data_IF_459071777888
#
_entry.id   IF_459071777888
#
_cell.length_a   1.000
_cell.length_b   1.000
_cell.length_c   1.000
_cell.angle_alpha   90.00
_cell.angle_beta   90.00
_cell.angle_gamma   90.00
#
_symmetry.space_group_name_H-M   'P 1'
#
loop_
_entity.id
_entity.type
_entity.pdbx_description
1 polymer ?
#
# COMPACT_ATOMS: atom_id res chain seq x y z
N UNK A 1 -1.34 6.97 34.17
CA UNK A 1 -0.23 8.02 33.57
C UNK A 1 0.38 6.62 32.95
N UNK A 2 0.96 7.22 31.60
CA UNK A 2 1.57 6.36 30.62
C UNK A 2 0.87 5.76 29.44
N UNK A 3 0.20 7.00 28.43
CA UNK A 3 -0.38 6.98 27.49
C UNK A 3 0.36 7.65 26.50
N UNK A 4 1.94 7.93 26.49
CA UNK A 4 2.61 8.73 25.57
C UNK A 4 2.31 8.13 23.55
N UNK A 5 1.37 8.77 23.52
CA UNK A 5 0.96 8.15 21.64
C UNK A 5 2.32 7.78 21.13
N UNK A 6 3.23 7.19 21.50
CA UNK A 6 4.17 6.85 20.19
C UNK A 6 3.74 5.90 19.55
N UNK A 7 4.34 5.31 18.69
CA UNK A 7 3.68 4.33 18.15
C UNK A 7 5.29 3.01 18.35
N UNK A 8 5.04 1.80 19.05
CA UNK A 8 5.84 0.71 19.76
C UNK A 8 6.64 -0.04 18.05
N UNK A 9 7.61 -0.18 18.14
CA UNK A 9 8.10 -0.87 16.75
C UNK A 9 7.51 -1.82 16.41
N UNK A 10 6.57 -2.56 16.73
CA UNK A 10 5.42 -3.84 16.40
C UNK A 10 4.07 -3.08 15.70
N UNK A 11 3.89 -1.44 15.84
CA UNK A 11 2.36 -1.19 15.53
C UNK A 11 2.76 -1.18 14.38
N UNK A 12 1.77 -1.75 13.65
CA UNK A 12 1.44 -1.95 12.23
C UNK A 12 1.16 -0.61 10.98
N UNK A 13 0.71 0.61 11.66
CA UNK A 13 0.68 2.18 11.27
C UNK A 13 2.78 2.46 10.89
N UNK A 14 3.03 2.40 11.29
CA UNK A 14 4.86 2.52 10.88
C UNK A 14 5.24 1.55 9.63
N UNK A 15 4.42 0.34 9.77
CA UNK A 15 5.12 -0.68 8.71
C UNK A 15 4.24 -0.53 7.45
N UNK A 16 3.05 0.54 7.22
CA UNK A 16 2.31 1.06 6.51
C UNK A 16 3.04 1.99 5.76
N UNK A 17 1.97 2.63 6.84
CA UNK A 17 2.39 4.39 6.06
C UNK A 17 3.35 5.26 6.72
N UNK A 18 4.58 4.20 7.51
CA UNK A 18 5.64 5.26 8.42
C UNK A 18 6.92 4.76 7.88
N UNK A 19 8.26 5.36 8.20
CA UNK A 19 9.38 4.89 8.03
C UNK A 19 9.89 3.35 8.03
N UNK A 20 9.21 2.27 7.90
CA UNK A 20 9.23 1.28 8.04
C UNK A 20 8.13 0.47 7.19
N UNK A 21 7.66 1.60 5.71
CA UNK A 21 7.02 0.72 4.82
C UNK A 21 7.72 0.69 4.31
N UNK A 22 7.90 -1.05 3.36
CA UNK A 22 8.57 -1.06 2.16
C UNK A 22 7.77 -1.31 0.51
N UNK A 23 6.62 -0.13 0.80
CA UNK A 23 5.63 0.35 -0.25
C UNK A 23 6.60 1.20 -1.25
N UNK A 24 5.75 1.46 -2.53
CA UNK A 24 6.70 2.27 -3.44
C UNK A 24 6.27 3.67 -2.69
N UNK A 25 6.91 4.74 -2.97
CA UNK A 25 5.83 6.26 -3.43
C UNK A 25 4.55 6.03 -3.63
N UNK A 26 4.17 5.34 -4.93
CA UNK A 26 2.69 5.67 -5.55
C UNK A 26 1.05 5.03 -4.24
N UNK A 27 1.96 3.67 -4.02
CA UNK A 27 1.35 2.73 -3.01
C UNK A 27 1.14 3.39 -1.78
N UNK A 28 2.22 4.26 -1.17
CA UNK A 28 1.93 4.86 0.19
C UNK A 28 1.59 5.96 0.31
N UNK A 29 1.31 6.72 -0.84
CA UNK A 29 0.29 7.70 -1.18
C UNK A 29 -1.01 7.78 -1.04
N UNK A 30 -1.16 6.66 -1.82
CA UNK A 30 -2.58 6.19 -1.40
C UNK A 30 -3.41 5.89 -0.21
N UNK A 31 -2.41 4.98 0.67
CA UNK A 31 -2.86 4.67 2.38
C UNK A 31 -2.68 5.84 2.98
N UNK A 32 -1.67 7.05 3.08
CA UNK A 32 -1.56 8.33 3.46
C UNK A 32 -3.13 9.05 3.10
N UNK A 33 -3.48 8.73 1.96
CA UNK A 33 -4.63 9.44 1.56
C UNK A 33 -5.68 8.73 2.32
N UNK A 34 -5.43 7.69 2.32
CA UNK A 34 -7.06 7.15 3.15
C UNK A 34 -6.66 6.91 4.60
N UNK A 35 -5.75 7.01 5.13
CA UNK A 35 -5.34 7.42 6.66
C UNK A 35 -5.84 9.17 7.22
N UNK A 36 -5.47 10.14 6.56
CA UNK A 36 -5.32 11.36 6.57
C UNK A 36 -7.16 11.28 6.79
N UNK A 37 -7.90 10.92 5.89
CA UNK A 37 -9.36 11.12 5.46
C UNK A 37 -9.81 9.73 6.84
N UNK A 38 -9.66 9.31 7.30
CA UNK A 38 -10.23 8.53 8.63
C UNK A 38 -9.67 9.93 9.64
N UNK A 39 -8.29 10.31 9.84
CA UNK A 39 -8.03 11.08 10.63
C UNK A 39 -8.96 12.40 10.53
N UNK A 40 -9.26 13.00 9.56
CA UNK A 40 -10.35 13.87 9.77
C UNK A 40 -11.69 13.67 10.18
N UNK A 41 -11.96 12.40 9.60
CA UNK A 41 -13.39 11.83 9.76
C UNK A 41 -13.52 11.54 11.41
N UNK A 42 -12.67 11.15 12.13
CA UNK A 42 -12.56 10.88 13.13
C UNK A 42 -13.08 12.03 14.34
N UNK A 43 -11.92 12.82 14.11
CA UNK A 43 -11.78 14.26 14.40
C UNK A 43 -12.93 15.29 14.95
N UNK A 44 -14.10 15.48 13.22
CA UNK A 44 -15.21 15.33 13.04
C UNK A 44 -16.13 14.76 13.75
N UNK A 45 -16.19 13.48 13.78
CA UNK A 45 -16.98 12.74 14.80
C UNK A 45 -16.90 12.97 15.80
N UNK A 46 -15.65 13.51 16.67
CA UNK A 46 -15.23 13.35 18.07
C UNK A 46 -15.68 15.13 18.11
N UNK A 47 -16.21 16.18 17.17
CA UNK A 47 -16.86 17.32 17.87
C UNK A 47 -15.92 18.26 17.41
N UNK A 48 -14.97 18.16 16.71
CA UNK A 48 -14.19 19.15 15.95
C UNK A 48 -14.97 19.85 14.84
N UNK A 49 -14.73 21.46 14.91
CA UNK A 49 -16.07 22.09 14.35
C UNK A 49 -15.46 22.54 13.00
N UNK A 50 -16.15 23.07 12.07
CA UNK A 50 -15.33 23.19 10.64
C UNK A 50 -14.04 24.12 10.92
N UNK A 51 -14.11 25.00 11.65
CA UNK A 51 -12.87 25.88 11.64
C UNK A 51 -11.96 24.93 11.93
N UNK A 52 -11.75 24.07 13.13
CA UNK A 52 -10.47 23.00 13.39
C UNK A 52 -10.60 22.15 12.47
N UNK A 53 -11.69 21.61 11.52
CA UNK A 53 -11.25 21.00 10.06
C UNK A 53 -10.87 21.58 9.49
N UNK A 54 -11.21 22.26 9.31
CA UNK A 54 -10.04 23.39 7.53
C UNK A 54 -8.67 23.51 8.48
N UNK A 55 -8.32 23.85 9.40
CA UNK A 55 -7.12 23.75 10.03
C UNK A 55 -5.96 22.44 9.59
N UNK A 56 -7.19 21.45 10.21
CA UNK A 56 -6.47 19.67 10.27
C UNK A 56 -6.06 19.18 9.22
N UNK A 57 -7.76 19.78 7.89
CA UNK A 57 -6.64 19.52 6.54
C UNK A 57 -5.95 20.43 5.76
N UNK A 58 -5.07 21.49 6.55
CA UNK A 58 -3.81 21.88 5.76
C UNK A 58 -2.85 21.40 6.59
N UNK A 59 -3.13 20.70 7.30
CA UNK A 59 -1.99 20.19 8.82
C UNK A 59 -2.02 18.76 7.94
N UNK A 60 -2.67 17.87 7.59
CA UNK A 60 -3.05 16.86 6.95
C UNK A 60 -1.98 16.97 5.34
N UNK A 61 -2.55 17.78 4.83
CA UNK A 61 -2.11 18.03 3.74
C UNK A 61 -0.58 18.15 3.54
N UNK A 62 0.11 19.12 4.71
CA UNK A 62 1.47 18.97 4.96
C UNK A 62 2.42 18.42 5.46
N UNK A 63 1.44 17.00 6.40
CA UNK A 63 2.23 16.05 6.45
C UNK A 63 2.39 14.86 5.58
N UNK A 64 1.83 15.07 4.32
CA UNK A 64 1.69 14.32 3.45
C UNK A 64 3.11 14.62 2.60
N UNK A 65 3.13 16.12 2.57
CA UNK A 65 4.07 16.38 1.56
C UNK A 65 5.44 16.39 2.16
N UNK A 66 5.74 16.81 3.85
CA UNK A 66 6.82 16.60 4.35
C UNK A 66 7.12 15.23 4.76
N UNK A 67 6.17 13.92 4.57
CA UNK A 67 6.37 12.39 4.06
C UNK A 67 7.06 12.11 3.64
N UNK A 68 7.10 13.17 1.79
CA UNK A 68 7.62 12.87 0.60
C UNK A 68 9.12 13.77 0.50
N UNK A 69 9.54 14.61 1.24
CA UNK A 69 10.58 15.60 1.33
C UNK A 69 11.57 14.51 2.75
N UNK A 70 11.14 14.51 3.39
CA UNK A 70 11.69 13.73 4.58
C UNK A 70 11.29 12.89 5.72
N UNK A 71 12.10 11.68 5.57
CA UNK A 71 12.03 10.61 6.52
C UNK A 71 12.39 10.56 7.90
N UNK A 72 12.24 11.56 8.38
CA UNK A 72 13.50 11.26 9.96
C UNK A 72 11.72 11.69 11.26
N UNK A 73 10.78 11.98 10.53
CA UNK A 73 9.23 12.09 11.89
C UNK A 73 7.89 11.96 10.91
N UNK A 74 7.54 10.43 10.54
CA UNK A 74 6.73 9.85 10.41
C UNK A 74 5.07 10.74 10.27
N UNK A 75 4.81 11.19 11.26
CA UNK A 75 3.69 12.21 12.06
C UNK A 75 3.65 12.95 12.69
N UNK A 76 4.59 13.95 12.77
CA UNK A 76 5.13 14.98 13.01
C UNK A 76 4.92 16.10 11.86
N UNK A 77 4.21 17.10 12.22
CA UNK A 77 3.94 18.44 11.24
C UNK A 77 4.60 19.54 12.21
N UNK A 78 6.02 20.12 11.68
CA UNK A 78 5.98 21.55 11.98
C UNK A 78 5.38 22.36 10.84
N UNK A 79 5.13 23.33 11.56
CA UNK A 79 4.98 24.72 10.22
C UNK A 79 3.91 25.98 11.28
N UNK A 80 4.49 27.21 10.64
CA UNK A 80 4.38 27.77 10.89
C UNK A 80 2.75 28.60 11.14
N UNK A 81 2.36 29.24 11.80
CA UNK A 81 1.02 29.38 11.93
C UNK A 81 0.27 30.58 10.58
N UNK A 82 1.45 31.55 10.39
CA UNK A 82 1.69 32.14 9.16
C UNK A 82 1.33 31.70 8.18
N UNK A 83 1.88 30.19 7.27
CA UNK A 83 1.74 29.75 6.48
C UNK A 83 0.29 28.85 6.58
N UNK A 84 -0.42 28.59 7.66
CA UNK A 84 -1.87 28.08 8.08
C UNK A 84 -2.75 28.86 7.48
N UNK A 85 -2.49 30.55 7.61
CA UNK A 85 -3.29 31.61 6.95
C UNK A 85 -3.21 31.49 5.69
N UNK A 86 -1.97 30.88 4.90
CA UNK A 86 -1.91 31.56 3.38
C UNK A 86 -2.43 30.21 2.93
N UNK A 87 -2.21 29.17 3.33
CA UNK A 87 -3.16 27.55 3.22
C UNK A 87 -5.04 27.37 3.45
N UNK A 88 -4.79 27.86 4.19
CA UNK A 88 -6.50 28.33 4.60
C UNK A 88 -6.97 28.98 4.51
N UNK A 89 -6.38 30.75 3.62
CA UNK A 89 -7.24 31.31 3.86
C UNK A 89 -7.89 32.29 4.72
N UNK A 90 -7.63 31.51 6.20
CA UNK A 90 -7.86 32.55 7.31
C UNK A 90 -7.55 33.27 8.03
N UNK A 91 -7.80 34.36 8.34
CA UNK A 91 -7.14 35.02 9.17
C UNK A 91 -6.29 34.36 10.80
N UNK A 92 -5.21 34.52 10.83
CA UNK A 92 -4.17 34.47 12.40
C UNK A 92 -5.05 34.21 13.33
N UNK A 93 -6.17 35.06 13.49
CA UNK A 93 -7.05 34.39 15.05
C UNK A 93 -7.96 33.65 14.40
N UNK A 94 -8.35 32.87 13.61
CA UNK A 94 -9.08 32.15 13.43
C UNK A 94 -8.14 31.23 13.29
N UNK A 95 -6.69 30.89 12.88
CA UNK A 95 -6.15 30.16 12.74
C UNK A 95 -5.83 29.24 14.02
N UNK A 96 -5.80 30.63 14.93
CA UNK A 96 -5.17 29.98 15.95
C UNK A 96 -6.60 29.66 16.67
N UNK A 97 -8.30 29.69 16.43
CA UNK A 97 -9.07 29.17 17.31
C UNK A 97 -8.71 28.02 17.04
N UNK A 98 -8.55 27.76 15.72
CA UNK A 98 -8.67 25.93 14.59
C UNK A 98 -7.59 25.63 16.00
N UNK A 99 -6.34 26.08 16.06
CA UNK A 99 -5.15 25.35 16.83
C UNK A 99 -5.98 24.84 18.13
N UNK A 100 -6.79 25.70 18.77
CA UNK A 100 -7.17 25.55 20.28
C UNK A 100 -8.15 24.06 20.18
N UNK A 101 -8.99 24.21 19.17
CA UNK A 101 -10.01 23.61 18.79
C UNK A 101 -9.42 21.65 18.81
N UNK A 102 -7.71 21.77 18.20
CA UNK A 102 -7.49 20.54 17.40
C UNK A 102 -6.82 19.60 18.42
N UNK A 103 -6.56 20.87 19.69
CA UNK A 103 -5.51 20.18 21.21
C UNK A 103 -6.20 19.14 21.88
N UNK A 104 -7.40 18.67 22.04
CA UNK A 104 -7.84 17.34 22.43
C UNK A 104 -7.93 16.21 21.63
N UNK A 105 -7.39 16.38 20.18
CA UNK A 105 -7.02 15.54 18.79
C UNK A 105 -5.77 15.20 18.38
N UNK A 106 -4.67 16.50 18.72
CA UNK A 106 -3.44 16.12 18.71
C UNK A 106 -2.50 15.63 20.02
N UNK A 107 -1.14 15.64 19.76
CA UNK A 107 -0.09 15.34 20.45
C UNK A 107 0.51 16.82 20.33
N UNK A 108 0.53 18.08 21.24
CA UNK A 108 1.54 19.18 20.96
C UNK A 108 3.05 18.81 21.73
N UNK A 109 3.84 18.85 20.89
CA UNK A 109 5.38 18.27 21.23
C UNK A 109 5.98 19.87 22.40
N UNK A 110 5.67 21.05 21.22
CA UNK A 110 5.93 21.70 22.42
C UNK A 110 4.42 23.08 22.50
N UNK A 111 4.52 23.34 24.08
CA UNK A 111 2.93 24.04 24.26
C UNK A 111 3.78 25.50 24.32
N UNK A 112 5.09 26.00 24.25
CA UNK A 112 5.47 27.11 24.24
C UNK A 112 5.01 28.09 22.88
N UNK A 113 6.02 26.57 21.89
CA UNK A 113 6.07 27.56 20.38
C UNK A 113 4.82 26.97 20.00
N UNK A 114 3.81 26.07 20.46
CA UNK A 114 2.24 25.93 19.72
C UNK A 114 1.32 27.21 19.69
N UNK A 115 1.76 28.07 20.68
CA UNK A 115 0.66 29.09 20.74
C UNK A 115 1.56 30.85 20.22
N UNK A 116 3.07 30.94 20.06
CA UNK A 116 3.59 31.68 19.81
C UNK A 116 3.74 31.71 18.15
N UNK A 117 3.28 30.49 17.40
CA UNK A 117 2.74 30.28 15.90
C UNK A 117 4.34 29.47 15.46
N UNK A 118 4.42 28.80 15.79
CA UNK A 118 5.47 27.43 15.20
C UNK A 118 4.75 26.18 16.21
N UNK A 119 4.28 26.00 15.07
CA UNK A 119 3.28 24.70 15.38
C UNK A 119 3.98 23.09 14.94
N UNK A 120 4.60 22.64 15.98
CA UNK A 120 4.45 20.78 16.20
C UNK A 120 4.39 20.06 16.82
N UNK A 121 2.76 19.14 15.80
CA UNK A 121 2.34 18.67 16.26
C UNK A 121 2.44 16.94 15.62
N UNK A 122 2.20 16.03 16.70
CA UNK A 122 1.96 14.36 16.35
C UNK A 122 0.50 14.22 16.20
N UNK A 123 0.32 13.29 14.78
CA UNK A 123 -0.90 13.01 14.63
C UNK A 123 -1.33 11.77 15.25
N UNK A 124 -0.48 11.18 15.76
CA UNK A 124 -0.66 9.47 16.28
C UNK A 124 -1.62 9.34 16.64
N UNK A 125 -2.15 10.41 17.56
CA UNK A 125 -3.66 9.41 18.47
C UNK A 125 -4.54 10.02 17.71
N UNK A 126 -4.73 11.03 16.52
CA UNK A 126 -5.78 10.71 15.05
C UNK A 126 -5.81 8.88 14.56
N UNK A 127 -4.95 8.67 14.85
CA UNK A 127 -4.72 7.12 14.42
C UNK A 127 -4.78 5.61 15.20
N UNK A 128 -5.92 5.75 15.71
CA UNK A 128 -6.05 5.25 16.98
C UNK A 128 -6.74 3.38 16.40
N UNK A 129 -7.12 2.82 17.18
CA UNK A 129 -7.73 1.08 16.84
C UNK A 129 -8.18 1.17 15.82
N UNK A 130 -8.06 0.07 14.72
CA UNK A 130 -8.87 -0.91 13.79
C UNK A 130 -7.88 0.12 12.07
N UNK A 131 -7.06 1.34 11.99
CA UNK A 131 -6.71 1.69 11.03
C UNK A 131 -5.84 1.23 10.18
N UNK A 132 -4.84 -0.05 11.01
CA UNK A 132 -3.80 -0.38 10.48
C UNK A 132 -4.64 -1.98 10.03
N UNK A 133 -6.10 -2.61 10.77
CA UNK A 133 -6.25 -3.25 9.60
C UNK A 133 -6.89 -3.22 8.64
N UNK A 134 -7.66 -1.29 8.50
CA UNK A 134 -8.29 -1.27 7.03
C UNK A 134 -7.65 -0.83 6.21
N UNK A 135 -6.11 0.22 6.69
CA UNK A 135 -5.03 -0.08 5.88
C UNK A 135 -4.39 -0.87 4.76
N UNK A 136 -4.16 -2.26 5.55
CA UNK A 136 -3.28 -3.48 5.63
C UNK A 136 -4.59 -4.01 4.69
N UNK A 137 -5.98 -4.32 5.01
CA UNK A 137 -6.80 -4.74 3.99
C UNK A 137 -7.37 -3.66 2.95
N UNK A 138 -6.91 -2.85 2.94
CA UNK A 138 -7.19 -1.81 1.18
C UNK A 138 -5.85 -2.32 0.52
N UNK A 139 -4.66 -2.01 0.73
CA UNK A 139 -3.60 -2.49 0.22
C UNK A 139 -3.57 -3.88 -0.10
N UNK A 140 -4.01 -4.59 0.25
CA UNK A 140 -3.84 -6.44 0.40
C UNK A 140 -5.29 -6.58 -0.96
N UNK A 141 -6.00 -5.96 -0.68
CA UNK A 141 -7.54 -6.04 -1.78
C UNK A 141 -6.98 -4.99 -3.39
N UNK A 142 -6.36 -3.98 -3.04
CA UNK A 142 -6.13 -3.03 -4.11
C UNK A 142 -4.83 -3.83 -4.97
N UNK A 143 -3.60 -4.21 -4.33
CA UNK A 143 -2.48 -5.04 -4.69
C UNK A 143 -2.71 -6.17 -5.56
N UNK A 144 -3.64 -7.15 -4.89
CA UNK A 144 -4.61 -8.39 -5.49
C UNK A 144 -4.85 -7.81 -6.59
N UNK A 145 -5.60 -7.18 -7.08
CA UNK A 145 -6.29 -6.59 -8.07
C UNK A 145 -5.51 -6.30 -9.05
N UNK A 146 -4.16 -5.10 -8.49
CA UNK A 146 -3.16 -5.11 -10.09
C UNK A 146 -2.79 -6.14 -10.15
N UNK A 147 -2.23 -7.27 -9.37
CA UNK A 147 -1.37 -7.97 -9.78
C UNK A 147 -2.48 -9.41 -10.71
N UNK A 148 -3.50 -9.19 -10.60
CA UNK A 148 -4.33 -10.25 -11.07
C UNK A 148 -4.84 -9.87 -12.74
N UNK A 149 -4.65 -8.68 -12.71
CA UNK A 149 -4.64 -7.71 -13.76
C UNK A 149 -3.36 -7.92 -14.66
N UNK A 150 -2.27 -7.81 -14.25
CA UNK A 150 -1.08 -7.89 -14.89
C UNK A 150 -0.49 -9.51 -15.16
N UNK A 151 -1.29 -10.56 -14.40
CA UNK A 151 -0.80 -12.00 -14.18
C UNK A 151 -1.84 -11.92 -15.90
N UNK A 152 -2.84 -11.96 -16.09
CA UNK A 152 -4.34 -11.53 -17.28
C UNK A 152 -3.49 -11.73 -18.58
N UNK A 153 -3.10 -9.83 -18.29
CA UNK A 153 -2.32 -9.51 -19.66
C UNK A 153 -0.94 -9.80 -19.94
N UNK A 154 -0.39 -10.54 -18.66
CA UNK A 154 1.04 -11.06 -19.36
C UNK A 154 0.68 -12.76 -20.02
N UNK A 155 -0.70 -13.36 -19.75
CA UNK A 155 -1.08 -14.50 -19.79
C UNK A 155 -1.32 -14.21 -21.67
N UNK A 156 -2.19 -13.44 -21.84
CA UNK A 156 -2.62 -12.85 -23.14
C UNK A 156 -0.86 -12.87 -24.07
N UNK A 157 0.34 -11.69 -23.46
CA UNK A 157 1.55 -11.82 -23.85
C UNK A 157 1.98 -13.14 -24.57
N UNK A 158 2.14 -14.35 -23.44
CA UNK A 158 2.52 -15.48 -23.92
C UNK A 158 1.95 -16.15 -24.65
N UNK A 159 0.57 -16.02 -25.29
CA UNK A 159 -0.16 -17.34 -26.09
C UNK A 159 0.08 -16.58 -27.52
N UNK A 160 0.35 -14.73 -27.16
CA UNK A 160 0.92 -13.96 -28.36
C UNK A 160 2.57 -14.23 -28.70
N UNK A 161 2.98 -14.83 -27.69
CA UNK A 161 4.37 -15.49 -28.28
C UNK A 161 4.88 -16.80 -28.67
N UNK A 162 3.62 -17.14 -28.46
CA UNK A 162 3.66 -18.99 -29.07
C UNK A 162 3.02 -18.77 -30.53
N UNK A 163 2.53 -18.11 -30.48
CA UNK A 163 1.35 -17.83 -31.81
C UNK A 163 3.30 -17.45 -32.89
N UNK A 164 3.60 -16.39 -32.37
CA UNK A 164 5.25 -15.75 -33.04
C UNK A 164 5.97 -16.70 -33.01
N UNK A 165 6.19 -17.63 -32.19
CA UNK A 165 7.14 -18.23 -32.44
C UNK A 165 6.89 -19.99 -33.48
N UNK A 166 5.49 -19.99 -33.95
CA UNK A 166 4.78 -20.52 -34.80
C UNK A 166 5.42 -20.23 -36.56
N UNK A 167 5.53 -19.26 -36.77
CA UNK A 167 5.40 -18.31 -38.36
C UNK A 167 6.97 -18.53 -38.77
N UNK A 168 6.76 -18.80 -39.58
CA UNK A 168 7.44 -19.12 -40.89
C UNK A 168 9.01 -18.33 -40.52
N UNK A 169 10.43 -19.31 -41.02
CA UNK A 169 10.96 -18.85 -40.83
C UNK A 169 11.72 -18.30 -39.51
N UNK A 170 11.39 -18.64 -38.40
CA UNK A 170 11.70 -18.47 -37.10
C UNK A 170 12.03 -19.94 -36.30
N UNK A 171 12.95 -20.78 -36.93
CA UNK A 171 13.13 -22.07 -37.04
C UNK A 171 14.48 -22.28 -35.78
N UNK A 172 14.85 -20.97 -34.91
CA UNK A 172 15.47 -21.80 -33.79
C UNK A 172 14.77 -21.77 -32.43
N UNK A 173 15.38 -22.60 -31.49
CA UNK A 173 15.08 -23.05 -30.14
C UNK A 173 13.21 -23.64 -30.31
N UNK A 174 13.27 -24.61 -31.04
CA UNK A 174 11.79 -25.40 -30.92
C UNK A 174 11.70 -26.05 -29.74
N UNK A 175 12.90 -26.68 -29.27
CA UNK A 175 13.33 -27.35 -28.20
C UNK A 175 12.91 -26.73 -26.79
N UNK A 176 12.98 -25.55 -26.24
CA UNK A 176 12.48 -24.45 -25.52
C UNK A 176 11.48 -24.08 -25.57
N UNK A 177 11.02 -23.63 -26.80
CA UNK A 177 9.75 -23.25 -26.98
C UNK A 177 8.61 -24.54 -26.96
N UNK A 178 9.23 -25.82 -26.98
CA UNK A 178 8.25 -26.66 -26.56
C UNK A 178 8.40 -27.04 -24.82
N UNK A 179 9.29 -27.04 -24.24
CA UNK A 179 9.52 -27.04 -22.78
C UNK A 179 8.61 -25.41 -22.41
N UNK A 180 8.89 -24.69 -22.63
CA UNK A 180 8.20 -23.17 -22.15
C UNK A 180 6.96 -23.68 -22.32
N UNK A 181 6.14 -24.18 -23.38
CA UNK A 181 4.22 -24.61 -23.61
C UNK A 181 4.44 -26.10 -22.47
N UNK A 182 5.30 -26.64 -21.90
CA UNK A 182 4.99 -27.83 -21.32
C UNK A 182 4.89 -26.99 -19.70
N UNK A 183 5.76 -26.05 -19.68
CA UNK A 183 5.57 -25.34 -18.59
C UNK A 183 4.47 -24.37 -18.27
N UNK A 184 3.81 -23.99 -19.41
CA UNK A 184 2.54 -22.83 -19.29
C UNK A 184 1.33 -23.61 -19.02
N UNK A 185 1.41 -25.01 -19.59
CA UNK A 185 0.16 -25.71 -19.32
C UNK A 185 -0.18 -26.05 -18.37
N UNK A 186 1.54 -26.47 -17.61
CA UNK A 186 1.17 -26.63 -16.35
C UNK A 186 0.90 -25.75 -14.83
N UNK A 187 1.43 -24.84 -15.54
CA UNK A 187 0.89 -23.59 -15.10
C UNK A 187 -0.13 -23.10 -14.46
N UNK A 188 -0.94 -23.21 -16.42
CA UNK A 188 -2.74 -22.67 -16.32
C UNK A 188 -3.58 -24.35 -15.85
N UNK A 189 -2.75 -25.39 -15.64
CA UNK A 189 -3.39 -26.26 -15.00
C UNK A 189 -3.79 -26.08 -13.11
N UNK A 190 -2.10 -25.49 -12.48
CA UNK A 190 -2.00 -25.41 -11.40
C UNK A 190 -2.39 -23.40 -10.64
N UNK A 191 -2.93 -22.94 -11.80
CA UNK A 191 -2.70 -21.63 -11.38
C UNK A 191 -4.11 -21.33 -10.18
N UNK A 192 -4.27 -20.51 -9.02
CA UNK A 192 -4.90 -20.80 -7.59
C UNK A 192 -4.96 -19.26 -8.08
N UNK A 193 -4.25 -18.65 -7.46
CA UNK A 193 -4.09 -17.21 -6.87
C UNK A 193 -4.37 -15.75 -8.22
N UNK A 194 -3.59 -16.37 -9.66
CA UNK A 194 -3.78 -15.59 -10.83
C UNK A 194 -5.20 -15.41 -10.94
N UNK A 195 -5.90 -16.22 -11.09
CA UNK A 195 -7.23 -16.58 -11.43
C UNK A 195 -8.19 -15.58 -10.60
N UNK A 196 -9.21 -14.60 -11.24
CA UNK A 196 -10.24 -13.70 -10.28
C UNK A 196 -10.94 -14.46 -9.38
N UNK A 197 -11.07 -15.52 -10.32
CA UNK A 197 -12.16 -16.48 -9.19
C UNK A 197 -11.54 -16.70 -7.59
N UNK A 198 -10.71 -16.99 -7.47
CA UNK A 198 -9.95 -17.01 -6.05
C UNK A 198 -9.04 -16.00 -5.49
N UNK A 199 -10.18 -14.74 -6.24
CA UNK A 199 -9.53 -13.26 -4.90
C UNK A 199 -9.74 -13.34 -3.51
N UNK A 200 -10.40 -14.02 -3.28
CA UNK A 200 -9.98 -13.59 -1.81
C UNK A 200 -9.14 -14.37 -0.88
N UNK A 201 -9.01 -16.15 -1.64
CA UNK A 201 -7.41 -16.63 -1.39
C UNK A 201 -6.51 -16.21 -1.30
N UNK A 202 -6.11 -15.01 -3.01
CA UNK A 202 -4.80 -14.32 -3.07
C UNK A 202 -4.71 -13.41 -2.17
N UNK A 203 -6.12 -12.47 -1.59
CA UNK A 203 -5.65 -11.81 -0.56
C UNK A 203 -5.76 -11.82 0.53
N UNK A 204 -6.00 -13.16 1.05
CA UNK A 204 -5.68 -14.14 2.37
C UNK A 204 -3.56 -14.50 2.11
N UNK A 205 -3.56 -15.22 0.96
CA UNK A 205 -2.33 -15.52 0.84
C UNK A 205 -0.85 -14.61 -0.38
N UNK A 206 -0.67 -13.31 -0.01
CA UNK A 206 -0.40 -12.85 -0.60
C UNK A 206 1.13 -13.78 -1.38
N UNK A 207 1.92 -14.71 -0.64
CA UNK A 207 3.28 -15.27 -0.88
C UNK A 207 2.92 -16.37 -1.51
N UNK A 208 1.73 -16.99 -1.78
CA UNK A 208 1.01 -17.39 -3.02
C UNK A 208 0.49 -16.73 -4.30
N UNK A 209 0.46 -15.82 -4.53
CA UNK A 209 0.18 -15.08 -5.28
C UNK A 209 1.55 -14.26 -5.97
N UNK A 210 2.47 -14.18 -5.68
CA UNK A 210 3.95 -13.97 -5.55
C UNK A 210 4.41 -14.98 -5.80
N UNK A 211 4.58 -16.15 -5.75
CA UNK A 211 5.09 -17.32 -6.32
C UNK A 211 4.34 -18.21 -7.79
N UNK A 212 3.19 -17.88 -7.74
CA UNK A 212 2.66 -17.68 -9.32
C UNK A 212 2.72 -17.12 -9.99
N UNK A 213 2.85 -15.62 -9.73
CA UNK A 213 3.90 -14.58 -10.37
C UNK A 213 4.99 -14.21 -10.64
N UNK A 214 5.87 -15.24 -10.01
CA UNK A 214 7.08 -15.20 -9.98
C UNK A 214 7.50 -16.55 -11.52
N UNK A 215 6.23 -17.00 -11.16
CA UNK A 215 6.16 -18.32 -12.33
C UNK A 215 5.89 -17.85 -13.61
N UNK A 216 4.55 -17.07 -13.70
CA UNK A 216 4.15 -16.06 -14.87
C UNK A 216 5.51 -15.21 -15.74
N UNK A 217 6.24 -15.17 -14.80
CA UNK A 217 7.34 -13.50 -14.82
C UNK A 217 8.04 -15.07 -15.77
N UNK A 218 8.32 -15.88 -15.21
CA UNK A 218 9.84 -16.24 -15.83
C UNK A 218 9.32 -16.85 -17.16
N UNK A 219 8.07 -17.42 -17.67
CA UNK A 219 7.83 -17.91 -18.48
C UNK A 219 7.59 -16.99 -19.83
N UNK A 220 6.95 -15.51 -19.21
CA UNK A 220 6.68 -14.25 -19.87
C UNK A 220 8.06 -14.07 -20.73
N UNK A 221 9.09 -13.65 -19.76
CA UNK A 221 9.71 -12.90 -20.04
C UNK A 221 11.01 -14.07 -21.22
N UNK A 222 11.33 -15.35 -20.37
CA UNK A 222 11.81 -16.37 -21.59
C UNK A 222 11.39 -16.43 -22.61
N UNK A 223 9.99 -16.39 -22.71
CA UNK A 223 9.49 -16.53 -24.24
C UNK A 223 9.62 -15.39 -25.28
N UNK A 224 9.88 -14.20 -24.29
CA UNK A 224 9.85 -12.55 -25.42
C UNK A 224 11.57 -12.98 -25.59
N UNK A 225 11.92 -13.55 -25.06
CA UNK A 225 13.42 -13.49 -25.73
C UNK A 225 13.77 -14.18 -26.28
N UNK A 226 13.10 -15.46 -26.62
CA UNK A 226 12.73 -15.81 -27.65
C UNK A 226 12.49 -15.87 -28.72
N UNK A 227 11.93 -14.83 -29.00
CA UNK A 227 10.50 -14.18 -30.60
C UNK A 227 10.74 -13.19 -30.27
N UNK A 228 11.26 -12.12 -29.49
CA UNK A 228 11.51 -10.91 -30.23
C UNK A 228 12.52 -10.47 -30.92
N UNK A 229 12.59 -9.52 -31.61
CA UNK A 229 14.18 -9.33 -32.86
C UNK A 229 15.30 -8.65 -31.93
N UNK A 230 16.63 -8.68 -32.07
CA UNK A 230 17.39 -8.23 -31.50
C UNK A 230 17.35 -6.75 -31.43
N UNK A 231 16.55 -6.07 -32.33
CA UNK A 231 16.60 -4.53 -32.46
C UNK A 231 15.00 -4.29 -31.94
N UNK A 232 14.19 -4.85 -31.71
CA UNK A 232 13.08 -4.81 -31.10
C UNK A 232 13.20 -5.10 -29.26
N UNK A 233 12.66 -3.96 -28.64
CA UNK A 233 12.69 -4.37 -26.82
C UNK A 233 11.01 -5.02 -26.62
N UNK A 234 11.91 -5.95 -26.37
CA UNK A 234 10.81 -6.71 -25.40
C UNK A 234 10.34 -5.79 -24.01
N UNK A 235 9.36 -5.26 -24.00
CA UNK A 235 9.29 -5.24 -22.22
C UNK A 235 9.16 -6.76 -21.22
N UNK A 236 9.81 -6.70 -20.26
CA UNK A 236 9.77 -8.02 -19.40
C UNK A 236 8.71 -7.73 -18.77
N UNK A 237 8.19 -8.50 -18.04
CA UNK A 237 7.09 -8.37 -17.04
C UNK A 237 7.37 -7.31 -15.80
N UNK A 238 8.47 -7.49 -15.28
CA UNK A 238 9.03 -6.66 -14.34
C UNK A 238 8.75 -4.85 -14.85
N UNK A 239 9.12 -5.01 -15.91
CA UNK A 239 8.80 -3.27 -16.40
C UNK A 239 7.98 -2.89 -16.66
N UNK A 240 6.98 -4.27 -17.12
CA UNK A 240 5.39 -3.54 -17.58
C UNK A 240 4.97 -3.73 -16.39
N UNK A 241 4.63 -4.16 -15.60
CA UNK A 241 4.12 -4.34 -14.07
C UNK A 241 4.47 -3.73 -13.37
N UNK A 242 5.80 -2.93 -12.97
CA UNK A 242 6.27 -2.52 -11.69
C UNK A 242 6.48 -3.28 -10.60
N UNK A 243 6.16 -4.18 -10.64
CA UNK A 243 6.87 -4.77 -9.42
C UNK A 243 7.93 -4.85 -8.10
N UNK A 244 7.76 -3.58 -7.71
CA UNK A 244 8.65 -3.22 -6.88
C UNK A 244 9.34 -4.00 -5.88
N UNK A 245 10.54 -4.83 -5.84
CA UNK A 245 11.17 -5.77 -4.76
C UNK A 245 11.19 -4.80 -3.19
N UNK A 246 10.16 -3.87 -3.33
CA UNK A 246 9.56 -3.40 -2.04
C UNK A 246 7.99 -4.08 -1.67
N UNK A 247 7.84 -4.00 -2.61
CA UNK A 247 6.17 -3.86 -2.57
C UNK A 247 6.15 -6.23 -2.06
N UNK A 248 7.21 -7.12 -2.97
CA UNK A 248 7.39 -8.08 -2.56
C UNK A 248 7.97 -8.32 -1.04
N UNK A 249 8.57 -7.31 -0.45
CA UNK A 249 9.00 -7.59 0.90
C UNK A 249 7.99 -7.12 1.92
N UNK A 250 6.95 -6.26 1.63
CA UNK A 250 5.41 -5.75 2.21
C UNK A 250 4.59 -7.25 2.19
N UNK A 251 4.41 -7.84 1.29
CA UNK A 251 3.98 -8.85 1.19
C UNK A 251 4.68 -9.84 1.86
N UNK A 252 5.52 -9.85 2.31
CA UNK A 252 6.19 -11.17 3.22
C UNK A 252 6.28 -10.85 4.58
N UNK A 253 6.49 -9.77 4.72
CA UNK A 253 6.26 -9.08 6.12
C UNK A 253 4.39 -9.37 6.99
N UNK A 254 3.42 -9.01 6.25
CA UNK A 254 2.16 -8.92 6.60
C UNK A 254 1.62 -10.34 6.39
N UNK A 255 2.23 -11.32 6.34
CA UNK A 255 1.40 -12.74 5.82
C UNK A 255 1.29 -13.21 7.29
N UNK A 256 0.14 -13.56 7.54
CA UNK A 256 -0.60 -14.22 8.85
C UNK A 256 -0.24 -15.63 8.73
N UNK A 257 0.39 -16.17 8.34
CA UNK A 257 1.25 -17.55 8.13
C UNK A 257 2.93 -17.07 8.49
N UNK A 258 3.31 -16.08 8.40
CA UNK A 258 4.47 -16.50 9.27
C UNK A 258 4.55 -15.32 10.36
N UNK A 259 3.41 -15.28 10.89
CA UNK A 259 3.10 -15.16 12.22
C UNK A 259 2.40 -15.37 12.92
N UNK A 260 2.78 -16.85 13.80
CA UNK A 260 1.82 -17.11 14.49
C UNK A 260 0.99 -16.82 15.60
N UNK A 261 0.85 -15.35 16.06
CA UNK A 261 -0.14 -14.77 16.73
C UNK A 261 -0.87 -14.23 15.89
N UNK A 262 -0.99 -14.18 14.16
CA UNK A 262 -2.03 -13.45 13.54
C UNK A 262 -2.73 -14.50 12.47
N UNK A 263 -2.92 -15.96 13.20
CA UNK A 263 -3.84 -16.69 12.35
C UNK A 263 -5.17 -16.08 13.28
N UNK A 264 -6.28 -15.93 12.25
CA UNK A 264 -7.54 -15.98 12.94
C UNK A 264 -8.20 -17.11 13.96
N UNK A 265 -7.90 -16.91 15.00
CA UNK A 265 -8.90 -18.09 15.99
C UNK A 265 -10.01 -18.07 15.25
N UNK A 266 -10.38 -19.39 14.55
CA UNK A 266 -11.39 -19.84 14.00
C UNK A 266 -12.33 -19.71 15.18
N UNK A 267 -13.46 -19.42 15.06
CA UNK A 267 -14.46 -18.99 15.90
C UNK A 267 -14.97 -19.99 15.61
N UNK A 268 -15.15 -21.55 16.64
CA UNK A 268 -15.95 -22.71 16.51
C UNK A 268 -17.02 -22.18 16.60
N UNK A 269 -18.19 -21.76 15.73
CA UNK A 269 -19.51 -21.98 15.99
C UNK A 269 -20.47 -22.86 15.76
N UNK A 270 -20.07 -24.18 16.39
CA UNK A 270 -21.22 -25.02 17.04
C UNK A 270 -21.17 -24.92 18.37
N UNK A 271 -22.20 -24.48 18.70
CA UNK A 271 -22.97 -24.93 20.20
C UNK A 271 -24.61 -24.86 19.47
N UNK A 272 -24.50 -26.36 20.15
CA UNK A 272 -25.82 -27.19 20.09
C UNK A 272 -27.00 -26.54 20.00
N UNK A 273 -27.84 -27.18 19.15
CA UNK A 273 -29.38 -26.82 19.55
C UNK A 273 -29.38 -28.38 18.66
N UNK A 274 -30.23 -29.37 19.60
CA UNK A 274 -30.83 -30.22 19.78
C UNK A 274 -30.91 -31.03 21.29
#
# INVERSE_FOLDING_TARGET
MDRNGRFDDDDFIPQLIGDNSHLDAAALAELEQLAALDMLRRAATGGLEDVGCQVLQALLVLWQRQRRESSDRSFVVAVMAAHLEDLTGLTEEVVLRGLRELRPFVRVEDEELYFDGDVEVGLEPLLAAGVAERLDRFWRVSHVQIMQRAAKEAGEGIESFFRLAEEPGRAGNADRVSALRLEWRRHVEQRRFTDARNFPDAVADLQGLHAELATLERIHDALAGLVVRADEHAMTFHERHRQTSGTKLQALRTNPLANPKRAPQRVALFSLVQ
#
